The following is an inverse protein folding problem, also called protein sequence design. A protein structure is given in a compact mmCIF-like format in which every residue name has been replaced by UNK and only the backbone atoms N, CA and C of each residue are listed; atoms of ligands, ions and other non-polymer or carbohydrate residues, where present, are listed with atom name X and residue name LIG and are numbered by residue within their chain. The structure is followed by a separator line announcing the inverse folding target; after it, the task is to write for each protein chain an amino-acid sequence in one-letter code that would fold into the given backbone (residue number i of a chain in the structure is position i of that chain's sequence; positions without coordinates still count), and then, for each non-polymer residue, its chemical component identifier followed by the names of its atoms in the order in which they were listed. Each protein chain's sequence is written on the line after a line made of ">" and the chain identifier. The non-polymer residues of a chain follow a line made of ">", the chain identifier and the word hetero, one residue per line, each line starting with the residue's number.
data_IF_713233474643
#
_entry.id   IF_713233474643
#
_cell.length_a   1.000
_cell.length_b   1.000
_cell.length_c   1.000
_cell.angle_alpha   90.00
_cell.angle_beta   90.00
_cell.angle_gamma   90.00
#
_symmetry.space_group_name_H-M   'P 1'
#
loop_
_entity.id
_entity.type
_entity.pdbx_description
1 polymer ?
2 water ?
#
# COMPACT_ATOMS: atom_id res chain seq x y z
N UNK A 1 -17.76 -14.80 29.21
CA UNK A 1 -16.79 -14.74 28.08
C UNK A 1 -15.35 -14.66 28.56
N UNK A 2 -14.40 -14.88 27.66
CA UNK A 2 -12.98 -14.81 28.00
C UNK A 2 -12.06 -14.67 26.79
N UNK A 3 -12.52 -15.06 25.61
CA UNK A 3 -11.70 -14.93 24.40
C UNK A 3 -11.47 -13.44 24.13
N UNK A 4 -10.29 -13.10 23.62
CA UNK A 4 -10.02 -11.70 23.30
C UNK A 4 -10.59 -11.37 21.93
N UNK A 5 -10.94 -10.10 21.72
CA UNK A 5 -11.55 -9.71 20.47
C UNK A 5 -10.85 -8.62 19.68
N UNK A 6 -11.04 -8.69 18.36
CA UNK A 6 -10.50 -7.72 17.42
C UNK A 6 -11.70 -7.43 16.53
N UNK A 7 -12.26 -6.24 16.63
CA UNK A 7 -13.41 -5.87 15.81
C UNK A 7 -12.90 -5.31 14.48
N UNK A 8 -13.33 -5.93 13.38
CA UNK A 8 -12.88 -5.49 12.08
C UNK A 8 -13.97 -5.37 11.02
N UNK A 9 -13.63 -4.65 9.96
CA UNK A 9 -14.51 -4.52 8.83
C UNK A 9 -13.58 -4.71 7.63
N UNK A 10 -13.90 -5.68 6.80
CA UNK A 10 -13.09 -5.98 5.62
C UNK A 10 -13.69 -5.32 4.38
N UNK A 11 -12.82 -5.04 3.41
CA UNK A 11 -13.23 -4.44 2.15
C UNK A 11 -12.15 -4.82 1.17
N UNK A 12 -12.42 -4.64 -0.12
CA UNK A 12 -11.41 -4.95 -1.10
C UNK A 12 -11.44 -3.86 -2.17
N UNK A 13 -10.29 -3.52 -2.70
CA UNK A 13 -10.17 -2.51 -3.72
C UNK A 13 -9.63 -3.20 -4.94
N UNK A 14 -10.51 -3.47 -5.90
CA UNK A 14 -10.09 -4.16 -7.11
C UNK A 14 -9.60 -5.56 -6.78
N UNK A 15 -10.11 -6.11 -5.67
CA UNK A 15 -9.70 -7.45 -5.27
C UNK A 15 -8.65 -7.47 -4.17
N UNK A 16 -7.99 -6.35 -3.95
CA UNK A 16 -6.97 -6.25 -2.91
C UNK A 16 -7.70 -6.02 -1.58
N UNK A 17 -7.58 -6.97 -0.64
CA UNK A 17 -8.24 -6.87 0.66
C UNK A 17 -7.60 -5.95 1.69
N UNK A 18 -8.44 -5.27 2.45
CA UNK A 18 -7.99 -4.38 3.52
C UNK A 18 -8.80 -4.74 4.76
N UNK A 19 -8.11 -5.08 5.84
CA UNK A 19 -8.77 -5.43 7.08
C UNK A 19 -8.63 -4.26 8.04
N UNK A 20 -9.69 -3.48 8.20
CA UNK A 20 -9.67 -2.33 9.08
C UNK A 20 -10.00 -2.71 10.51
N UNK A 21 -9.07 -2.42 11.42
CA UNK A 21 -9.28 -2.73 12.82
C UNK A 21 -9.86 -1.50 13.52
N UNK A 22 -11.12 -1.61 13.94
CA UNK A 22 -11.78 -0.50 14.61
C UNK A 22 -11.85 -0.68 16.12
N UNK A 23 -11.24 -1.76 16.62
CA UNK A 23 -11.24 -2.01 18.05
C UNK A 23 -10.55 -3.30 18.45
N UNK A 24 -9.88 -3.31 19.61
CA UNK A 24 -9.23 -4.53 20.06
C UNK A 24 -7.72 -4.51 20.21
N UNK A 25 -7.05 -3.61 19.52
CA UNK A 25 -5.60 -3.53 19.63
C UNK A 25 -5.19 -2.77 20.88
N UNK A 26 -3.97 -3.02 21.38
CA UNK A 26 -3.50 -2.33 22.59
C UNK A 26 -3.41 -0.82 22.39
N UNK A 27 -3.36 -0.08 23.49
CA UNK A 27 -3.25 1.36 23.43
C UNK A 27 -1.85 1.70 22.92
N UNK A 28 -1.75 2.63 21.98
CA UNK A 28 -0.44 2.99 21.44
C UNK A 28 0.03 4.38 21.84
N UNK A 29 -0.61 4.96 22.84
CA UNK A 29 -0.21 6.28 23.29
C UNK A 29 -0.89 7.43 22.57
N UNK A 30 -0.31 8.62 22.70
CA UNK A 30 -0.87 9.82 22.08
C UNK A 30 0.07 10.42 21.04
N UNK A 31 1.22 9.78 20.81
CA UNK A 31 2.17 10.30 19.85
C UNK A 31 1.64 10.30 18.42
N UNK A 32 2.48 10.67 17.46
CA UNK A 32 2.04 10.69 16.07
C UNK A 32 2.00 9.25 15.55
N UNK A 33 1.41 9.05 14.38
CA UNK A 33 1.28 7.73 13.79
C UNK A 33 2.59 6.97 13.63
N UNK A 34 3.66 7.67 13.29
CA UNK A 34 4.96 7.01 13.11
C UNK A 34 5.44 6.42 14.45
N UNK A 35 5.17 7.14 15.53
CA UNK A 35 5.57 6.70 16.86
C UNK A 35 4.71 5.52 17.32
N UNK A 36 3.41 5.56 16.98
CA UNK A 36 2.52 4.47 17.36
C UNK A 36 2.85 3.22 16.55
N UNK A 37 3.31 3.41 15.31
CA UNK A 37 3.67 2.28 14.48
C UNK A 37 4.90 1.61 15.10
N UNK A 38 5.80 2.42 15.64
CA UNK A 38 7.00 1.91 16.28
C UNK A 38 6.61 1.01 17.45
N UNK A 39 5.76 1.53 18.33
CA UNK A 39 5.29 0.79 19.51
C UNK A 39 4.54 -0.47 19.11
N UNK A 40 3.69 -0.35 18.10
CA UNK A 40 2.91 -1.48 17.62
C UNK A 40 3.84 -2.62 17.23
N UNK A 41 4.79 -2.31 16.36
CA UNK A 41 5.72 -3.33 15.89
C UNK A 41 6.69 -3.83 16.93
N UNK A 42 7.11 -2.97 17.86
CA UNK A 42 8.07 -3.38 18.88
C UNK A 42 7.49 -4.13 20.06
N UNK A 43 6.31 -3.74 20.53
CA UNK A 43 5.72 -4.39 21.69
C UNK A 43 4.44 -5.18 21.44
N UNK A 44 3.75 -4.88 20.35
CA UNK A 44 2.49 -5.56 20.08
C UNK A 44 2.36 -6.17 18.70
N UNK A 45 3.46 -6.69 18.16
CA UNK A 45 3.40 -7.28 16.83
C UNK A 45 2.49 -8.50 16.74
N UNK A 46 2.27 -9.16 17.87
CA UNK A 46 1.42 -10.34 17.93
C UNK A 46 0.00 -10.05 17.40
N UNK A 47 -0.44 -8.81 17.58
CA UNK A 47 -1.77 -8.42 17.13
C UNK A 47 -1.85 -8.31 15.61
N UNK A 48 -0.75 -7.92 14.98
CA UNK A 48 -0.71 -7.82 13.52
C UNK A 48 -0.88 -9.24 12.99
N UNK A 49 -0.09 -10.15 13.55
CA UNK A 49 -0.10 -11.55 13.12
C UNK A 49 -1.45 -12.23 13.33
N UNK A 50 -2.06 -12.02 14.48
CA UNK A 50 -3.36 -12.64 14.76
C UNK A 50 -4.42 -12.11 13.78
N UNK A 51 -4.25 -10.85 13.41
CA UNK A 51 -5.18 -10.17 12.53
C UNK A 51 -5.14 -10.53 11.05
N UNK A 52 -3.96 -10.66 10.48
CA UNK A 52 -3.86 -10.94 9.05
C UNK A 52 -3.27 -12.26 8.59
N UNK A 53 -2.66 -13.02 9.50
CA UNK A 53 -2.08 -14.31 9.10
C UNK A 53 -3.12 -15.42 9.27
N UNK A 54 -2.81 -16.60 8.73
CA UNK A 54 -3.71 -17.74 8.90
C UNK A 54 -3.79 -17.97 10.40
N UNK A 55 -4.87 -18.58 10.90
CA UNK A 55 -6.03 -19.07 10.14
C UNK A 55 -7.10 -18.00 9.85
N UNK A 56 -7.03 -16.88 10.55
CA UNK A 56 -8.02 -15.81 10.39
C UNK A 56 -7.85 -14.96 9.12
N UNK A 57 -6.64 -14.95 8.58
CA UNK A 57 -6.38 -14.17 7.38
C UNK A 57 -5.61 -14.99 6.36
N UNK A 58 -4.67 -14.34 5.68
CA UNK A 58 -3.83 -15.00 4.67
C UNK A 58 -2.70 -14.04 4.33
N UNK A 59 -1.73 -14.49 3.54
CA UNK A 59 -0.59 -13.64 3.17
C UNK A 59 -0.91 -12.45 2.27
N UNK A 60 -2.03 -12.51 1.58
CA UNK A 60 -2.43 -11.43 0.68
C UNK A 60 -2.97 -10.23 1.45
N UNK A 61 -3.48 -10.51 2.63
CA UNK A 61 -4.10 -9.51 3.48
C UNK A 61 -3.28 -8.33 4.00
N UNK A 62 -3.85 -7.13 3.82
CA UNK A 62 -3.22 -5.91 4.31
C UNK A 62 -4.12 -5.41 5.44
N UNK A 63 -3.51 -5.01 6.55
CA UNK A 63 -4.29 -4.53 7.67
C UNK A 63 -4.16 -3.04 7.89
N UNK A 64 -5.20 -2.44 8.47
CA UNK A 64 -5.19 -1.01 8.75
C UNK A 64 -5.75 -0.76 10.15
N UNK A 65 -4.93 -0.26 11.04
CA UNK A 65 -5.38 0.03 12.40
C UNK A 65 -5.89 1.47 12.47
N UNK A 66 -7.14 1.63 12.86
CA UNK A 66 -7.73 2.95 12.99
C UNK A 66 -7.28 3.57 14.32
N UNK A 67 -6.79 4.81 14.26
CA UNK A 67 -6.33 5.52 15.45
C UNK A 67 -6.97 6.90 15.54
N UNK A 68 -7.03 7.43 16.76
CA UNK A 68 -7.57 8.78 16.96
C UNK A 68 -6.39 9.64 16.54
N UNK A 69 -6.62 10.63 15.68
CA UNK A 69 -5.51 11.49 15.23
C UNK A 69 -4.99 12.45 16.29
N UNK A 70 -3.75 12.90 16.11
CA UNK A 70 -3.15 13.86 17.04
C UNK A 70 -3.95 15.15 16.89
N UNK A 71 -4.00 15.65 15.66
CA UNK A 71 -4.75 16.88 15.38
C UNK A 71 -6.23 16.52 15.47
N UNK A 72 -6.90 17.00 16.53
CA UNK A 72 -8.32 16.70 16.71
C UNK A 72 -9.18 17.13 15.52
N UNK A 73 -8.62 17.97 14.65
CA UNK A 73 -9.36 18.45 13.50
C UNK A 73 -9.32 17.46 12.33
N UNK A 74 -8.36 16.56 12.34
CA UNK A 74 -8.25 15.56 11.28
C UNK A 74 -9.32 14.50 11.50
N UNK A 75 -9.66 13.76 10.44
CA UNK A 75 -10.67 12.72 10.51
C UNK A 75 -10.20 11.47 11.23
N UNK A 76 -8.98 11.03 10.91
CA UNK A 76 -8.46 9.83 11.55
C UNK A 76 -6.97 9.65 11.34
N UNK A 77 -6.43 8.67 12.06
CA UNK A 77 -5.04 8.32 11.96
C UNK A 77 -5.10 6.86 11.57
N UNK A 78 -4.06 6.35 10.92
CA UNK A 78 -4.06 4.95 10.53
C UNK A 78 -2.65 4.39 10.39
N UNK A 79 -2.54 3.09 10.60
CA UNK A 79 -1.27 2.40 10.47
C UNK A 79 -1.54 1.16 9.62
N UNK A 80 -0.80 1.01 8.54
CA UNK A 80 -0.98 -0.13 7.64
C UNK A 80 0.09 -1.18 7.88
N UNK A 81 -0.31 -2.44 7.73
CA UNK A 81 0.61 -3.55 7.90
C UNK A 81 0.25 -4.70 6.97
N UNK A 82 1.21 -5.59 6.75
CA UNK A 82 1.00 -6.73 5.88
C UNK A 82 1.52 -8.00 6.55
N UNK A 83 1.60 -9.09 5.80
CA UNK A 83 2.04 -10.38 6.34
C UNK A 83 3.47 -10.44 6.87
N UNK A 84 4.32 -9.49 6.48
CA UNK A 84 5.69 -9.52 6.94
C UNK A 84 6.02 -8.40 7.91
N UNK A 85 5.32 -7.28 7.80
CA UNK A 85 5.61 -6.18 8.70
C UNK A 85 4.69 -5.00 8.56
N UNK A 86 5.27 -3.81 8.56
CA UNK A 86 4.51 -2.58 8.45
C UNK A 86 4.80 -1.78 7.19
N UNK A 87 3.83 -0.99 6.78
CA UNK A 87 3.95 -0.16 5.58
C UNK A 87 4.04 1.31 5.98
N UNK A 88 4.20 2.17 4.98
CA UNK A 88 4.24 3.60 5.22
C UNK A 88 2.82 4.03 4.94
N UNK A 89 2.55 4.37 3.69
CA UNK A 89 1.21 4.75 3.28
C UNK A 89 0.68 3.53 2.54
N UNK A 90 -0.61 3.53 2.25
CA UNK A 90 -1.21 2.42 1.52
C UNK A 90 -2.36 2.98 0.73
N UNK A 91 -2.18 3.03 -0.59
CA UNK A 91 -3.19 3.57 -1.47
C UNK A 91 -4.52 2.87 -1.42
N UNK A 92 -4.54 1.59 -1.80
CA UNK A 92 -5.79 0.84 -1.79
C UNK A 92 -6.36 0.76 -0.39
N UNK A 93 -5.48 0.74 0.60
CA UNK A 93 -5.91 0.66 1.99
C UNK A 93 -6.63 1.91 2.48
N UNK A 94 -6.22 3.08 1.99
CA UNK A 94 -6.86 4.31 2.41
C UNK A 94 -8.22 4.42 1.74
N UNK A 95 -8.30 3.91 0.52
CA UNK A 95 -9.56 3.90 -0.20
C UNK A 95 -10.49 2.95 0.53
N UNK A 96 -9.95 1.80 0.94
CA UNK A 96 -10.75 0.83 1.68
C UNK A 96 -11.19 1.37 3.03
N UNK A 97 -10.29 2.09 3.70
CA UNK A 97 -10.58 2.67 5.01
C UNK A 97 -11.71 3.68 4.91
N UNK A 98 -11.64 4.54 3.91
CA UNK A 98 -12.67 5.54 3.71
C UNK A 98 -14.02 4.90 3.37
N UNK A 99 -14.00 3.88 2.53
CA UNK A 99 -15.25 3.19 2.17
C UNK A 99 -15.86 2.53 3.40
N UNK A 100 -15.00 2.01 4.27
CA UNK A 100 -15.46 1.34 5.49
C UNK A 100 -16.07 2.33 6.49
N UNK A 101 -15.43 3.49 6.65
CA UNK A 101 -15.94 4.49 7.58
C UNK A 101 -17.30 4.98 7.10
N UNK A 102 -17.44 5.12 5.79
CA UNK A 102 -18.70 5.56 5.20
C UNK A 102 -19.75 4.47 5.43
N UNK A 103 -19.36 3.22 5.25
CA UNK A 103 -20.26 2.09 5.45
C UNK A 103 -20.71 2.03 6.91
N UNK A 104 -19.81 2.41 7.82
CA UNK A 104 -20.13 2.42 9.24
C UNK A 104 -20.96 3.65 9.58
N UNK A 105 -21.24 4.47 8.57
CA UNK A 105 -22.03 5.67 8.78
C UNK A 105 -21.30 6.72 9.61
N UNK A 106 -19.97 6.67 9.64
CA UNK A 106 -19.21 7.65 10.40
C UNK A 106 -18.86 8.88 9.58
N UNK A 107 -18.94 8.77 8.26
CA UNK A 107 -18.62 9.91 7.40
C UNK A 107 -19.48 9.87 6.15
N UNK A 108 -19.55 11.00 5.46
CA UNK A 108 -20.32 11.10 4.24
C UNK A 108 -19.45 11.72 3.17
N UNK A 109 -19.96 11.91 1.95
CA UNK A 109 -19.15 12.52 0.89
C UNK A 109 -18.45 13.77 1.40
N UNK A 110 -17.19 13.96 1.01
CA UNK A 110 -16.46 15.13 1.46
C UNK A 110 -14.97 14.88 1.54
N UNK A 111 -14.24 15.87 2.04
CA UNK A 111 -12.80 15.80 2.18
C UNK A 111 -12.43 15.41 3.61
N UNK A 112 -11.65 14.33 3.74
CA UNK A 112 -11.26 13.83 5.05
C UNK A 112 -9.75 13.71 5.22
N UNK A 113 -9.22 14.35 6.25
CA UNK A 113 -7.79 14.33 6.53
C UNK A 113 -7.44 13.08 7.31
N UNK A 114 -6.41 12.38 6.85
CA UNK A 114 -5.96 11.16 7.51
C UNK A 114 -4.47 11.20 7.80
N UNK A 115 -4.11 11.03 9.07
CA UNK A 115 -2.70 11.03 9.47
C UNK A 115 -2.15 9.62 9.29
N UNK A 116 -0.93 9.53 8.76
CA UNK A 116 -0.30 8.24 8.55
C UNK A 116 1.15 8.35 9.04
N UNK A 117 1.84 7.22 9.20
CA UNK A 117 3.23 7.22 9.67
C UNK A 117 4.21 7.97 8.75
N UNK A 118 3.79 8.29 7.53
CA UNK A 118 4.67 9.01 6.62
C UNK A 118 4.11 10.37 6.23
N UNK A 119 3.13 10.85 6.99
CA UNK A 119 2.54 12.14 6.66
C UNK A 119 1.04 12.06 6.47
N UNK A 120 0.40 13.22 6.53
CA UNK A 120 -1.04 13.30 6.38
C UNK A 120 -1.47 13.26 4.92
N UNK A 121 -2.55 12.53 4.66
CA UNK A 121 -3.10 12.45 3.31
C UNK A 121 -4.51 13.01 3.35
N UNK A 122 -5.04 13.35 2.20
CA UNK A 122 -6.38 13.90 2.10
C UNK A 122 -7.21 13.02 1.19
N UNK A 123 -8.26 12.42 1.74
CA UNK A 123 -9.12 11.54 0.98
C UNK A 123 -10.49 12.17 0.74
N UNK A 124 -10.90 12.18 -0.52
CA UNK A 124 -12.19 12.74 -0.88
C UNK A 124 -13.18 11.64 -1.25
N UNK A 125 -14.24 11.51 -0.46
CA UNK A 125 -15.27 10.52 -0.73
C UNK A 125 -16.25 11.19 -1.69
N UNK A 126 -16.35 10.65 -2.90
CA UNK A 126 -17.25 11.20 -3.91
C UNK A 126 -18.67 10.69 -3.76
N UNK A 127 -19.62 11.41 -4.34
CA UNK A 127 -21.02 11.05 -4.28
C UNK A 127 -21.22 9.63 -4.85
N UNK A 128 -20.42 9.26 -5.84
CA UNK A 128 -20.55 7.95 -6.45
C UNK A 128 -19.93 6.84 -5.60
N UNK A 129 -19.39 7.21 -4.44
CA UNK A 129 -18.82 6.21 -3.55
C UNK A 129 -17.35 5.88 -3.74
N UNK A 130 -16.75 6.34 -4.83
CA UNK A 130 -15.34 6.09 -5.07
C UNK A 130 -14.54 7.06 -4.21
N UNK A 131 -13.24 6.81 -4.06
CA UNK A 131 -12.40 7.67 -3.23
C UNK A 131 -11.12 8.14 -3.93
N UNK A 132 -10.86 9.44 -3.87
CA UNK A 132 -9.65 10.02 -4.44
C UNK A 132 -8.73 10.33 -3.27
N UNK A 133 -7.51 9.80 -3.33
CA UNK A 133 -6.57 10.03 -2.25
C UNK A 133 -5.40 10.90 -2.68
N UNK A 134 -5.33 12.10 -2.08
CA UNK A 134 -4.24 13.03 -2.36
C UNK A 134 -3.12 12.55 -1.44
N UNK A 135 -2.22 11.74 -1.99
CA UNK A 135 -1.12 11.13 -1.26
C UNK A 135 -0.06 12.13 -0.82
N UNK A 136 0.91 11.64 -0.05
CA UNK A 136 2.02 12.46 0.42
C UNK A 136 2.88 12.69 -0.83
N UNK A 137 3.83 13.64 -0.76
CA UNK A 137 4.69 13.92 -1.91
C UNK A 137 5.44 12.69 -2.44
N UNK A 138 5.57 12.59 -3.76
CA UNK A 138 6.28 11.47 -4.36
C UNK A 138 7.42 12.02 -5.21
N UNK A 139 8.47 11.24 -5.40
CA UNK A 139 9.60 11.69 -6.21
C UNK A 139 10.51 10.52 -6.59
N UNK A 140 11.27 10.69 -7.67
CA UNK A 140 12.19 9.66 -8.10
C UNK A 140 13.54 9.95 -7.45
N UNK A 141 14.05 9.01 -6.69
CA UNK A 141 15.33 9.19 -6.01
C UNK A 141 16.51 8.98 -6.96
N UNK A 142 16.59 7.79 -7.56
CA UNK A 142 17.67 7.48 -8.50
C UNK A 142 17.07 6.96 -9.80
N UNK A 143 17.75 7.25 -10.90
CA UNK A 143 17.26 6.82 -12.21
C UNK A 143 18.14 5.78 -12.87
N UNK A 144 17.52 4.97 -13.72
CA UNK A 144 18.21 3.92 -14.46
C UNK A 144 19.34 3.26 -13.69
N UNK A 145 18.99 2.66 -12.56
CA UNK A 145 19.94 1.97 -11.71
C UNK A 145 20.01 0.53 -12.17
N UNK A 146 21.22 0.08 -12.54
CA UNK A 146 21.40 -1.29 -13.01
C UNK A 146 21.79 -2.21 -11.87
N UNK A 147 21.21 -3.40 -11.85
CA UNK A 147 21.49 -4.38 -10.81
C UNK A 147 21.65 -5.78 -11.40
N UNK A 148 22.68 -6.48 -10.96
CA UNK A 148 22.92 -7.85 -11.43
C UNK A 148 22.06 -8.75 -10.56
N UNK A 149 21.02 -9.33 -11.14
CA UNK A 149 20.11 -10.19 -10.40
C UNK A 149 20.32 -11.67 -10.73
N UNK A 150 20.65 -12.49 -9.73
CA UNK A 150 20.88 -13.92 -9.93
C UNK A 150 19.67 -14.60 -10.59
N UNK A 151 19.93 -15.38 -11.63
CA UNK A 151 18.87 -16.08 -12.31
C UNK A 151 18.19 -15.28 -13.40
N UNK A 152 18.47 -13.98 -13.44
CA UNK A 152 17.88 -13.11 -14.44
C UNK A 152 18.94 -12.37 -15.23
N UNK A 153 19.93 -11.84 -14.51
CA UNK A 153 21.00 -11.10 -15.15
C UNK A 153 20.87 -9.63 -14.81
N UNK A 154 21.34 -8.77 -15.70
CA UNK A 154 21.28 -7.33 -15.49
C UNK A 154 19.88 -6.76 -15.63
N UNK A 155 19.46 -6.05 -14.58
CA UNK A 155 18.14 -5.42 -14.54
C UNK A 155 18.33 -3.96 -14.11
N UNK A 156 17.65 -3.04 -14.78
CA UNK A 156 17.77 -1.64 -14.42
C UNK A 156 16.40 -1.00 -14.25
N UNK A 157 16.32 -0.01 -13.36
CA UNK A 157 15.06 0.66 -13.13
C UNK A 157 15.21 1.87 -12.25
N UNK A 158 14.11 2.55 -11.98
CA UNK A 158 14.13 3.73 -11.13
C UNK A 158 13.77 3.36 -9.71
N UNK A 159 14.31 4.13 -8.77
CA UNK A 159 14.02 3.94 -7.35
C UNK A 159 13.25 5.20 -6.97
N UNK A 160 11.96 5.04 -6.64
CA UNK A 160 11.14 6.19 -6.30
C UNK A 160 10.30 5.99 -5.05
N UNK A 161 9.96 7.10 -4.41
CA UNK A 161 9.14 7.09 -3.21
C UNK A 161 7.72 7.53 -3.54
N UNK A 162 6.74 6.79 -3.04
CA UNK A 162 5.36 7.12 -3.25
C UNK A 162 4.53 6.82 -2.01
N UNK A 163 5.21 6.74 -0.87
CA UNK A 163 4.54 6.43 0.38
C UNK A 163 5.19 5.17 0.91
N UNK A 164 5.98 4.56 0.04
CA UNK A 164 6.77 3.35 0.30
C UNK A 164 7.82 3.41 -0.80
N UNK A 165 8.91 2.68 -0.64
CA UNK A 165 9.95 2.66 -1.65
C UNK A 165 9.66 1.62 -2.72
N UNK A 166 9.79 2.02 -3.98
CA UNK A 166 9.55 1.14 -5.11
C UNK A 166 10.73 1.14 -6.07
N UNK A 167 10.89 0.02 -6.76
CA UNK A 167 11.91 -0.13 -7.78
C UNK A 167 11.07 -0.40 -9.02
N UNK A 168 11.04 0.55 -9.94
CA UNK A 168 10.27 0.39 -11.18
C UNK A 168 11.19 -0.14 -12.26
N UNK A 169 11.05 -1.43 -12.55
CA UNK A 169 11.90 -2.08 -13.54
C UNK A 169 11.60 -1.71 -14.98
N UNK A 170 12.63 -1.27 -15.69
CA UNK A 170 12.50 -0.88 -17.08
C UNK A 170 12.91 -2.06 -17.97
N UNK A 171 12.09 -2.34 -18.99
CA UNK A 171 12.37 -3.41 -19.93
C UNK A 171 12.57 -4.80 -19.35
N UNK A 172 11.61 -5.23 -18.53
CA UNK A 172 11.68 -6.56 -17.91
C UNK A 172 11.31 -7.65 -18.91
N UNK A 173 10.57 -7.27 -19.95
CA UNK A 173 10.18 -8.23 -20.96
C UNK A 173 9.28 -9.36 -20.46
N UNK A 174 8.55 -9.12 -19.37
CA UNK A 174 7.67 -10.15 -18.82
C UNK A 174 6.22 -9.92 -19.27
N UNK A 175 5.46 -11.01 -19.41
CA UNK A 175 4.07 -10.85 -19.80
C UNK A 175 3.26 -10.58 -18.53
N UNK A 176 2.72 -9.36 -18.42
CA UNK A 176 1.94 -8.99 -17.25
C UNK A 176 0.49 -9.44 -17.43
N UNK A 177 0.17 -10.62 -16.91
CA UNK A 177 -1.18 -11.15 -17.04
C UNK A 177 -1.58 -11.99 -15.83
N UNK A 178 -2.88 -12.15 -15.64
CA UNK A 178 -3.39 -12.91 -14.51
C UNK A 178 -3.06 -14.40 -14.59
N UNK A 179 -2.69 -14.85 -15.78
CA UNK A 179 -2.34 -16.26 -15.95
C UNK A 179 -0.84 -16.51 -15.93
N UNK A 180 -0.07 -15.50 -15.54
CA UNK A 180 1.39 -15.62 -15.51
C UNK A 180 1.97 -15.17 -14.17
N UNK A 181 1.20 -15.34 -13.10
CA UNK A 181 1.60 -14.91 -11.77
C UNK A 181 2.86 -15.56 -11.17
N UNK A 182 2.99 -16.87 -11.28
CA UNK A 182 4.15 -17.53 -10.70
C UNK A 182 5.46 -16.96 -11.26
N UNK A 183 5.50 -16.75 -12.57
CA UNK A 183 6.68 -16.20 -13.21
C UNK A 183 6.95 -14.77 -12.72
N UNK A 184 5.90 -13.95 -12.72
CA UNK A 184 6.03 -12.57 -12.31
C UNK A 184 6.47 -12.46 -10.85
N UNK A 185 6.02 -13.37 -10.00
CA UNK A 185 6.39 -13.35 -8.60
C UNK A 185 7.84 -13.80 -8.41
N UNK A 186 8.22 -14.85 -9.13
CA UNK A 186 9.58 -15.37 -9.03
C UNK A 186 10.56 -14.32 -9.50
N UNK A 187 10.20 -13.65 -10.60
CA UNK A 187 11.03 -12.62 -11.18
C UNK A 187 11.25 -11.45 -10.22
N UNK A 188 10.16 -10.88 -9.71
CA UNK A 188 10.25 -9.75 -8.80
C UNK A 188 10.91 -10.14 -7.47
N UNK A 189 10.64 -11.34 -7.00
CA UNK A 189 11.24 -11.80 -5.74
C UNK A 189 12.76 -11.79 -5.88
N UNK A 190 13.26 -12.22 -7.04
CA UNK A 190 14.70 -12.25 -7.28
C UNK A 190 15.25 -10.83 -7.19
N UNK A 191 14.56 -9.90 -7.84
CA UNK A 191 14.98 -8.50 -7.83
C UNK A 191 14.92 -7.93 -6.41
N UNK A 192 13.81 -8.20 -5.72
CA UNK A 192 13.63 -7.71 -4.36
C UNK A 192 14.77 -8.15 -3.46
N UNK A 193 15.17 -9.42 -3.56
CA UNK A 193 16.24 -9.92 -2.71
C UNK A 193 17.60 -9.41 -3.14
N UNK A 194 17.81 -9.27 -4.45
CA UNK A 194 19.09 -8.78 -4.96
C UNK A 194 19.33 -7.38 -4.42
N UNK A 195 18.29 -6.54 -4.44
CA UNK A 195 18.41 -5.17 -3.95
C UNK A 195 18.76 -5.20 -2.47
N UNK A 196 18.24 -6.19 -1.76
CA UNK A 196 18.51 -6.34 -0.34
C UNK A 196 19.91 -6.86 -0.09
N UNK A 197 20.30 -7.90 -0.83
CA UNK A 197 21.64 -8.48 -0.67
C UNK A 197 22.73 -7.48 -1.02
N UNK A 198 22.52 -6.72 -2.10
CA UNK A 198 23.50 -5.73 -2.55
C UNK A 198 23.37 -4.39 -1.82
N UNK A 199 22.57 -4.37 -0.76
CA UNK A 199 22.38 -3.18 0.05
C UNK A 199 21.99 -1.91 -0.71
N UNK A 200 21.14 -2.05 -1.72
CA UNK A 200 20.68 -0.91 -2.51
C UNK A 200 19.41 -0.41 -1.82
N UNK A 201 19.47 0.76 -1.22
CA UNK A 201 18.33 1.31 -0.47
C UNK A 201 17.76 2.61 -0.99
N UNK A 202 16.76 3.11 -0.26
CA UNK A 202 16.13 4.37 -0.61
C UNK A 202 17.01 5.48 -0.07
N UNK A 203 16.64 6.73 -0.35
CA UNK A 203 17.43 7.86 0.12
C UNK A 203 17.64 7.88 1.63
N UNK A 204 16.64 7.42 2.38
CA UNK A 204 16.73 7.42 3.83
C UNK A 204 17.28 6.11 4.39
N UNK A 205 17.79 5.25 3.51
CA UNK A 205 18.34 3.98 3.96
C UNK A 205 17.27 2.92 4.01
N UNK A 206 16.03 3.31 3.78
CA UNK A 206 14.93 2.36 3.81
C UNK A 206 15.07 1.27 2.75
N UNK A 207 14.59 0.07 3.08
CA UNK A 207 14.66 -1.04 2.14
C UNK A 207 13.67 -0.83 1.01
N UNK A 208 14.08 -1.19 -0.20
CA UNK A 208 13.20 -1.06 -1.35
C UNK A 208 12.45 -2.38 -1.39
N UNK A 209 11.38 -2.45 -0.61
CA UNK A 209 10.59 -3.67 -0.49
C UNK A 209 9.47 -3.89 -1.49
N UNK A 210 9.20 -2.91 -2.33
CA UNK A 210 8.15 -3.07 -3.35
C UNK A 210 8.82 -3.05 -4.72
N UNK A 211 8.46 -4.00 -5.57
CA UNK A 211 9.00 -4.09 -6.93
C UNK A 211 7.81 -4.11 -7.87
N UNK A 212 7.76 -3.17 -8.80
CA UNK A 212 6.66 -3.13 -9.76
C UNK A 212 7.12 -3.14 -11.21
N UNK A 213 6.32 -3.75 -12.07
CA UNK A 213 6.62 -3.86 -13.49
C UNK A 213 5.48 -3.19 -14.23
N UNK A 214 5.79 -2.54 -15.35
CA UNK A 214 4.77 -1.86 -16.14
C UNK A 214 4.78 -2.30 -17.59
N UNK A 215 3.65 -2.12 -18.25
CA UNK A 215 3.51 -2.51 -19.65
C UNK A 215 2.28 -1.82 -20.22
N UNK A 216 2.17 -1.82 -21.54
CA UNK A 216 1.02 -1.19 -22.18
C UNK A 216 -0.21 -2.02 -21.89
N UNK A 217 -1.37 -1.40 -22.05
CA UNK A 217 -2.63 -2.07 -21.84
C UNK A 217 -3.55 -1.60 -22.96
N UNK A 218 -4.33 -2.51 -23.54
CA UNK A 218 -5.21 -2.09 -24.63
C UNK A 218 -6.37 -1.19 -24.18
N UNK A 219 -6.67 -1.20 -22.89
CA UNK A 219 -7.77 -0.39 -22.37
C UNK A 219 -7.38 0.50 -21.21
N UNK A 220 -6.11 0.88 -21.15
CA UNK A 220 -5.61 1.75 -20.09
C UNK A 220 -4.25 2.28 -20.51
N UNK A 221 -3.81 3.33 -19.85
CA UNK A 221 -2.51 3.91 -20.16
C UNK A 221 -1.41 2.91 -19.90
N UNK A 222 -1.59 2.08 -18.88
CA UNK A 222 -0.59 1.11 -18.50
C UNK A 222 -1.18 -0.01 -17.65
N UNK A 223 -0.45 -1.11 -17.56
CA UNK A 223 -0.85 -2.25 -16.74
C UNK A 223 0.38 -2.57 -15.88
N UNK A 224 0.18 -3.00 -14.64
CA UNK A 224 1.35 -3.31 -13.82
C UNK A 224 1.22 -4.57 -12.97
N UNK A 225 2.34 -4.93 -12.35
CA UNK A 225 2.41 -6.06 -11.46
C UNK A 225 3.23 -5.50 -10.30
N UNK A 226 2.69 -5.62 -9.09
CA UNK A 226 3.37 -5.09 -7.92
C UNK A 226 3.61 -6.15 -6.87
N UNK A 227 4.90 -6.36 -6.55
CA UNK A 227 5.28 -7.33 -5.53
C UNK A 227 5.38 -6.55 -4.23
N UNK A 228 4.69 -7.01 -3.20
CA UNK A 228 4.71 -6.34 -1.91
C UNK A 228 5.84 -6.88 -1.03
N UNK A 229 6.21 -6.15 0.03
CA UNK A 229 7.29 -6.58 0.92
C UNK A 229 7.20 -7.98 1.51
N UNK A 230 6.00 -8.56 1.51
CA UNK A 230 5.85 -9.89 2.07
C UNK A 230 5.78 -10.96 1.00
N UNK A 231 6.15 -10.58 -0.22
CA UNK A 231 6.16 -11.48 -1.37
C UNK A 231 4.80 -11.80 -1.96
N UNK A 232 3.76 -11.12 -1.49
CA UNK A 232 2.43 -11.32 -2.04
C UNK A 232 2.33 -10.21 -3.09
N UNK A 233 1.47 -10.37 -4.08
CA UNK A 233 1.32 -9.32 -5.07
C UNK A 233 0.05 -8.55 -4.76
N UNK A 234 -0.03 -7.31 -5.25
CA UNK A 234 -1.18 -6.45 -5.03
C UNK A 234 -2.21 -6.75 -6.12
N UNK A 235 -3.45 -7.00 -5.75
CA UNK A 235 -4.49 -7.27 -6.75
C UNK A 235 -4.88 -5.95 -7.40
N UNK A 236 -4.64 -4.85 -6.69
CA UNK A 236 -4.97 -3.53 -7.23
C UNK A 236 -3.73 -2.94 -7.89
N UNK A 237 -3.89 -1.82 -8.61
CA UNK A 237 -2.71 -1.23 -9.24
C UNK A 237 -1.77 -0.56 -8.25
N UNK A 238 -2.14 -0.59 -6.96
CA UNK A 238 -1.33 -0.02 -5.89
C UNK A 238 -1.23 1.50 -5.98
N UNK A 239 -1.73 2.17 -4.95
CA UNK A 239 -1.70 3.63 -4.93
C UNK A 239 -0.34 4.26 -4.73
N UNK A 240 0.46 3.73 -3.80
CA UNK A 240 1.78 4.29 -3.59
C UNK A 240 2.70 3.92 -4.74
N UNK A 241 2.42 2.78 -5.37
CA UNK A 241 3.22 2.33 -6.50
C UNK A 241 2.92 3.13 -7.75
N UNK A 242 1.65 3.49 -7.91
CA UNK A 242 1.23 4.28 -9.06
C UNK A 242 1.68 5.72 -8.82
N UNK A 243 1.74 6.12 -7.55
CA UNK A 243 2.19 7.47 -7.21
C UNK A 243 3.65 7.60 -7.58
N UNK A 244 4.44 6.55 -7.32
CA UNK A 244 5.86 6.56 -7.64
C UNK A 244 6.04 6.63 -9.16
N UNK A 245 5.20 5.89 -9.88
CA UNK A 245 5.23 5.88 -11.34
C UNK A 245 4.89 7.28 -11.87
N UNK A 246 3.90 7.92 -11.25
CA UNK A 246 3.50 9.26 -11.67
C UNK A 246 4.68 10.22 -11.50
N UNK A 247 5.44 10.03 -10.43
CA UNK A 247 6.59 10.89 -10.15
C UNK A 247 7.64 10.71 -11.23
N UNK A 248 7.79 9.47 -11.73
CA UNK A 248 8.76 9.20 -12.78
C UNK A 248 8.28 9.78 -14.10
N UNK A 249 7.02 9.49 -14.44
CA UNK A 249 6.45 10.01 -15.67
C UNK A 249 6.58 11.53 -15.69
N UNK A 250 6.28 12.15 -14.55
CA UNK A 250 6.35 13.60 -14.41
C UNK A 250 7.76 14.14 -14.63
N UNK A 251 8.76 13.42 -14.13
CA UNK A 251 10.14 13.85 -14.28
C UNK A 251 10.59 13.77 -15.73
N UNK A 252 10.08 12.77 -16.47
CA UNK A 252 10.47 12.56 -17.86
C UNK A 252 9.56 13.22 -18.89
N UNK A 253 8.63 14.05 -18.44
CA UNK A 253 7.73 14.73 -19.36
C UNK A 253 6.75 13.82 -20.09
N UNK A 254 6.43 12.68 -19.50
CA UNK A 254 5.50 11.75 -20.12
C UNK A 254 4.06 12.05 -19.74
N UNK A 255 3.87 12.83 -18.69
CA UNK A 255 2.53 13.18 -18.21
C UNK A 255 2.54 14.62 -17.70
N UNK A 256 1.48 15.36 -18.03
CA UNK A 256 1.37 16.75 -17.59
C UNK A 256 0.57 16.88 -16.30
N UNK A 257 0.78 17.99 -15.57
CA UNK A 257 0.03 18.19 -14.32
C UNK A 257 -1.45 18.27 -14.65
N UNK A 258 -2.30 17.68 -13.81
CA UNK A 258 -3.73 17.73 -14.05
C UNK A 258 -4.23 16.70 -15.05
N UNK A 259 -3.32 16.10 -15.82
CA UNK A 259 -3.72 15.10 -16.80
C UNK A 259 -3.93 13.73 -16.15
N UNK A 260 -5.00 13.03 -16.56
CA UNK A 260 -5.31 11.71 -16.03
C UNK A 260 -4.45 10.58 -16.59
N UNK A 261 -4.18 9.60 -15.75
CA UNK A 261 -3.40 8.42 -16.13
C UNK A 261 -4.16 7.21 -15.61
N UNK A 262 -4.61 6.35 -16.51
CA UNK A 262 -5.36 5.15 -16.12
C UNK A 262 -4.41 3.97 -15.92
N UNK A 263 -4.35 3.50 -14.68
CA UNK A 263 -3.48 2.38 -14.35
C UNK A 263 -4.28 1.12 -14.07
N UNK A 264 -4.02 0.06 -14.83
CA UNK A 264 -4.70 -1.21 -14.63
C UNK A 264 -3.73 -2.15 -13.90
N UNK A 265 -4.27 -3.05 -13.11
CA UNK A 265 -3.45 -3.99 -12.36
C UNK A 265 -3.29 -5.29 -13.13
N UNK A 266 -2.52 -6.22 -12.56
CA UNK A 266 -2.30 -7.49 -13.21
C UNK A 266 -3.60 -8.26 -13.39
N UNK A 267 -4.59 -8.03 -12.53
CA UNK A 267 -5.85 -8.74 -12.68
C UNK A 267 -7.01 -7.90 -13.24
N UNK A 268 -6.71 -6.71 -13.75
CA UNK A 268 -7.78 -5.91 -14.35
C UNK A 268 -8.36 -4.73 -13.61
N UNK A 269 -8.10 -4.60 -12.31
CA UNK A 269 -8.62 -3.47 -11.53
C UNK A 269 -8.00 -2.19 -12.07
N UNK A 270 -8.66 -1.06 -11.86
CA UNK A 270 -8.14 0.21 -12.35
C UNK A 270 -8.20 1.37 -11.37
N UNK A 271 -7.16 2.20 -11.42
CA UNK A 271 -7.06 3.40 -10.60
C UNK A 271 -6.82 4.54 -11.59
N UNK A 272 -7.28 5.74 -11.24
CA UNK A 272 -7.03 6.89 -12.11
C UNK A 272 -6.06 7.76 -11.34
N UNK A 273 -4.93 8.08 -11.98
CA UNK A 273 -3.94 8.91 -11.31
C UNK A 273 -3.87 10.30 -11.89
N UNK A 274 -3.36 11.23 -11.10
CA UNK A 274 -3.25 12.62 -11.53
C UNK A 274 -2.26 13.27 -10.57
N UNK A 275 -1.66 14.38 -10.98
CA UNK A 275 -0.70 15.04 -10.10
C UNK A 275 -0.56 16.53 -10.35
N UNK A 276 -0.02 17.19 -9.33
CA UNK A 276 0.27 18.61 -9.35
C UNK A 276 1.64 18.68 -8.68
N UNK A 277 2.34 19.80 -8.82
CA UNK A 277 3.65 19.91 -8.20
C UNK A 277 3.50 20.30 -6.72
N UNK A 278 4.42 19.80 -5.91
CA UNK A 278 4.42 20.14 -4.49
C UNK A 278 4.60 21.66 -4.48
N UNK A 279 3.66 22.37 -3.87
CA UNK A 279 3.69 23.83 -3.78
C UNK A 279 3.81 24.51 -5.13
N UNK A 280 3.27 23.88 -6.17
CA UNK A 280 3.32 24.46 -7.50
C UNK A 280 4.72 24.65 -8.05
N UNK A 281 5.70 23.92 -7.48
CA UNK A 281 7.08 24.03 -7.91
C UNK A 281 7.40 22.94 -8.93
N UNK A 282 7.49 23.32 -10.22
CA UNK A 282 7.79 22.36 -11.29
C UNK A 282 9.20 21.76 -11.24
N UNK A 283 9.29 20.49 -11.61
CA UNK A 283 10.57 19.81 -11.62
C UNK A 283 10.95 19.09 -10.33
N UNK A 284 10.20 19.33 -9.26
CA UNK A 284 10.52 18.66 -8.00
C UNK A 284 9.52 17.57 -7.69
N UNK A 285 9.33 17.22 -6.41
CA UNK A 285 8.37 16.17 -6.09
C UNK A 285 6.96 16.58 -6.50
N UNK A 286 6.09 15.58 -6.69
CA UNK A 286 4.73 15.85 -7.08
C UNK A 286 3.78 15.47 -5.95
N UNK A 287 2.55 15.94 -6.05
CA UNK A 287 1.52 15.62 -5.08
C UNK A 287 0.56 14.77 -5.93
N UNK A 288 0.69 13.45 -5.86
CA UNK A 288 -0.17 12.56 -6.64
C UNK A 288 -1.51 12.28 -5.98
N UNK A 289 -2.55 12.18 -6.81
CA UNK A 289 -3.89 11.87 -6.33
C UNK A 289 -4.31 10.59 -7.06
N UNK A 290 -4.71 9.59 -6.29
CA UNK A 290 -5.13 8.32 -6.84
C UNK A 290 -6.61 8.09 -6.57
N UNK A 291 -7.38 7.78 -7.60
CA UNK A 291 -8.81 7.55 -7.41
C UNK A 291 -9.17 6.11 -7.70
N UNK A 292 -9.93 5.50 -6.79
CA UNK A 292 -10.35 4.12 -6.96
C UNK A 292 -11.62 3.83 -6.17
N UNK A 293 -12.09 2.59 -6.26
CA UNK A 293 -13.30 2.18 -5.56
C UNK A 293 -13.15 0.88 -4.79
N UNK A 294 -13.62 0.88 -3.55
CA UNK A 294 -13.58 -0.30 -2.70
C UNK A 294 -15.00 -0.74 -2.39
N UNK A 295 -15.15 -2.00 -2.01
CA UNK A 295 -16.44 -2.57 -1.66
C UNK A 295 -16.30 -3.24 -0.30
N UNK A 296 -17.16 -2.91 0.66
CA UNK A 296 -17.09 -3.55 1.96
C UNK A 296 -17.48 -5.00 1.67
N UNK A 297 -16.76 -5.94 2.26
CA UNK A 297 -17.04 -7.35 1.99
C UNK A 297 -17.31 -8.20 3.22
N UNK A 298 -17.20 -7.61 4.40
CA UNK A 298 -17.44 -8.36 5.63
C UNK A 298 -17.24 -7.52 6.86
N UNK A 299 -17.94 -7.88 7.92
CA UNK A 299 -17.81 -7.23 9.22
C UNK A 299 -17.59 -8.40 10.15
N UNK A 300 -16.61 -8.30 11.04
CA UNK A 300 -16.39 -9.44 11.90
C UNK A 300 -15.67 -9.15 13.19
N UNK A 301 -15.71 -10.12 14.08
CA UNK A 301 -15.02 -10.04 15.34
C UNK A 301 -14.11 -11.26 15.33
N UNK A 302 -12.81 -11.03 15.35
CA UNK A 302 -11.87 -12.13 15.37
C UNK A 302 -11.83 -12.55 16.84
N UNK A 303 -11.74 -13.85 17.08
CA UNK A 303 -11.71 -14.34 18.46
C UNK A 303 -10.40 -15.06 18.76
N UNK A 304 -9.78 -14.67 19.87
CA UNK A 304 -8.50 -15.24 20.28
C UNK A 304 -8.62 -15.97 21.62
N UNK A 305 -8.74 -17.30 21.57
CA UNK A 305 -8.87 -18.08 22.79
C UNK A 305 -7.52 -18.24 23.49
N UNK A 306 -7.55 -18.24 24.82
CA UNK A 306 -6.34 -18.39 25.63
C UNK A 306 -5.57 -19.67 25.32
N UNK A 307 -6.28 -20.75 25.03
CA UNK A 307 -5.62 -22.02 24.74
C UNK A 307 -5.42 -22.29 23.25
N UNK A 308 -5.62 -21.25 22.43
CA UNK A 308 -5.43 -21.40 21.00
C UNK A 308 -3.96 -21.14 20.67
N UNK A 309 -3.22 -22.20 20.29
CA UNK A 309 -1.81 -21.99 19.98
C UNK A 309 -1.60 -21.08 18.78
N UNK A 310 -2.65 -20.89 17.99
CA UNK A 310 -2.57 -20.01 16.83
C UNK A 310 -3.38 -18.74 17.02
N UNK A 311 -3.53 -18.34 18.29
CA UNK A 311 -4.26 -17.12 18.63
C UNK A 311 -3.53 -15.94 18.01
N UNK A 312 -2.22 -16.08 17.88
CA UNK A 312 -1.40 -15.04 17.30
C UNK A 312 -1.01 -15.45 15.88
N UNK A 313 -1.89 -16.21 15.25
CA UNK A 313 -1.67 -16.66 13.89
C UNK A 313 -0.61 -17.74 13.73
N UNK A 314 -0.52 -18.28 12.52
CA UNK A 314 0.46 -19.30 12.19
C UNK A 314 1.67 -18.56 11.61
N UNK A 315 2.65 -18.26 12.45
CA UNK A 315 3.84 -17.56 11.99
C UNK A 315 4.89 -18.58 11.54
N UNK A 316 5.06 -18.68 10.23
CA UNK A 316 5.99 -19.65 9.65
C UNK A 316 7.48 -19.30 9.70
N UNK A 317 8.29 -20.36 9.68
CA UNK A 317 9.73 -20.22 9.76
C UNK A 317 10.46 -19.37 8.74
N UNK A 318 11.76 -19.21 9.01
CA UNK A 318 12.67 -18.42 8.17
C UNK A 318 12.48 -16.94 8.39
#
# INVERSE_FOLDING_TARGET
>A
GHMQRIRIIDSHTGGEPTRLVIGGFPDLGQGDMAERRRLLGERHDAWRAACILEPRGSDVLVGALLCAPVDPEACAGVIFFNNSGYLGMCGHGTIGLVASLAHLGRIGPGVHRIETPVGEVEATLHEDGSVSVRNVPAYRYRRQVSVEVPGIGRVSGDIAWGGNWFFLVAGHGQRLAGDNLDALTAYTVAVQQALDDQDIRGEDGGAIDHIELFADDPHADSRNFVLCPGKAYDRSPCGTGTSAKLACLAADGKLLPGQPWRQASVIGSQFEGRYEWLDGQPGGPIVPTIRGRAHVSAEATLLLADDDPFAWGIRRGS
#
